data_IF_591101802501
#
_entry.id   IF_591101802501
#
_cell.length_a   1.000
_cell.length_b   1.000
_cell.length_c   1.000
_cell.angle_alpha   90.00
_cell.angle_beta   90.00
_cell.angle_gamma   90.00
#
_symmetry.space_group_name_H-M   'P 1'
#
loop_
_entity.id
_entity.type
_entity.pdbx_description
1 polymer ?
#
# COMPACT_ATOMS: atom_id res chain seq x y z
N UNK A 1 -10.14 34.68 -2.02
CA UNK A 1 -8.43 35.21 -2.49
C UNK A 1 -8.39 35.09 -0.95
N UNK A 2 -7.22 33.98 -0.46
CA UNK A 2 -6.65 33.15 -1.22
C UNK A 2 -6.72 31.86 -0.07
N UNK A 3 -6.04 30.47 -0.80
CA UNK A 3 -6.45 29.53 0.42
C UNK A 3 -4.73 29.29 0.85
N UNK A 4 -4.50 29.96 2.04
CA UNK A 4 -3.41 30.09 2.69
C UNK A 4 -2.98 28.98 2.97
N UNK A 5 -3.11 27.67 2.78
CA UNK A 5 -2.51 26.25 3.08
C UNK A 5 -1.45 26.10 1.89
N UNK A 6 -1.54 26.72 0.91
CA UNK A 6 -0.85 26.42 -0.66
C UNK A 6 1.00 26.90 -0.35
N UNK A 7 0.93 27.91 0.28
CA UNK A 7 2.20 28.73 0.04
C UNK A 7 3.42 28.46 1.18
N UNK A 8 3.15 27.13 1.82
CA UNK A 8 4.73 26.83 2.82
C UNK A 8 5.04 25.55 2.29
N UNK A 9 4.56 24.93 0.85
CA UNK A 9 5.29 23.37 1.29
C UNK A 9 6.79 23.67 0.39
N UNK A 10 7.50 24.40 -0.24
CA UNK A 10 8.38 24.56 -0.27
C UNK A 10 9.83 24.62 0.25
N UNK A 11 9.68 24.32 1.75
CA UNK A 11 11.23 24.67 2.49
C UNK A 11 11.58 23.46 3.28
N UNK A 12 11.33 22.28 2.55
CA UNK A 12 12.08 21.22 2.81
C UNK A 12 12.08 20.63 4.33
N UNK A 13 10.89 20.89 4.95
CA UNK A 13 10.10 20.62 6.36
C UNK A 13 9.81 19.37 5.56
N UNK A 14 9.85 17.67 5.67
CA UNK A 14 9.33 16.93 5.94
C UNK A 14 8.05 17.30 7.03
N UNK A 15 6.95 17.56 6.79
CA UNK A 15 5.84 17.30 7.71
C UNK A 15 5.93 16.23 8.67
N UNK A 16 5.66 16.56 10.05
CA UNK A 16 6.02 15.49 10.88
C UNK A 16 4.84 14.47 10.22
N UNK A 17 5.66 12.73 10.42
CA UNK A 17 4.95 11.92 10.54
C UNK A 17 3.55 11.81 10.98
N UNK A 18 2.09 13.05 10.80
CA UNK A 18 1.32 12.41 11.20
C UNK A 18 0.51 11.52 10.95
N UNK A 19 0.83 10.71 12.24
CA UNK A 19 -0.01 9.41 12.58
C UNK A 19 -1.58 9.52 11.53
N UNK A 20 -1.86 9.64 10.30
CA UNK A 20 -3.08 9.21 10.19
C UNK A 20 -3.89 8.19 10.74
N UNK A 21 -4.77 8.90 11.75
CA UNK A 21 -5.36 7.47 12.38
C UNK A 21 -6.47 7.50 11.53
N UNK A 22 -6.32 6.17 10.83
CA UNK A 22 -6.72 5.40 9.60
C UNK A 22 -8.38 4.68 10.44
N UNK A 23 -9.81 4.92 10.20
CA UNK A 23 -10.65 3.83 10.19
C UNK A 23 -11.09 3.41 8.87
N UNK A 24 -11.45 1.73 9.46
CA UNK A 24 -12.03 0.96 7.88
C UNK A 24 -13.52 1.69 7.96
N UNK A 25 -14.17 1.53 7.09
CA UNK A 25 -15.76 2.53 6.81
C UNK A 25 -16.10 0.80 6.15
N UNK A 26 -17.26 0.28 7.33
CA UNK A 26 -17.60 -0.70 6.42
C UNK A 26 -19.43 -0.48 6.56
N UNK A 27 -19.68 0.56 7.33
CA UNK A 27 -21.42 0.91 7.53
C UNK A 27 -21.13 2.13 7.71
N UNK A 28 -22.82 2.92 7.37
CA UNK A 28 -22.80 4.58 7.39
C UNK A 28 -22.82 4.74 8.68
N UNK A 29 -22.96 3.77 9.59
CA UNK A 29 -22.68 3.94 10.83
C UNK A 29 -21.03 4.68 11.21
N UNK A 30 -19.89 3.18 10.68
CA UNK A 30 -18.95 3.88 10.76
C UNK A 30 -18.30 5.66 10.49
N UNK A 31 -19.37 6.26 9.38
CA UNK A 31 -18.84 7.53 8.87
C UNK A 31 -19.59 8.22 9.95
N UNK A 32 -20.77 8.35 10.30
CA UNK A 32 -21.41 8.49 11.82
C UNK A 32 -20.38 8.85 12.69
N UNK A 33 -20.10 7.89 13.18
CA UNK A 33 -19.45 7.89 14.29
C UNK A 33 -17.70 8.87 14.03
N UNK A 34 -17.48 8.87 13.02
CA UNK A 34 -16.03 9.89 12.45
C UNK A 34 -16.39 11.25 12.58
N UNK A 35 -17.77 11.49 11.80
CA UNK A 35 -18.16 12.71 11.99
C UNK A 35 -18.82 13.44 13.21
N UNK A 36 -19.31 12.30 14.04
CA UNK A 36 -19.78 12.89 15.73
C UNK A 36 -17.96 13.03 16.60
N UNK A 37 -17.35 11.95 16.02
CA UNK A 37 -16.42 12.40 17.14
C UNK A 37 -15.38 13.47 16.66
N UNK A 38 -15.29 13.82 15.36
CA UNK A 38 -14.37 14.91 14.92
C UNK A 38 -15.30 16.31 15.09
N UNK A 39 -16.22 16.01 15.15
CA UNK A 39 -16.96 17.05 15.40
C UNK A 39 -16.79 17.51 16.83
N UNK A 40 -17.09 16.72 17.85
CA UNK A 40 -16.81 17.17 19.12
C UNK A 40 -15.30 17.53 20.10
N UNK A 41 -14.72 16.99 18.97
CA UNK A 41 -13.22 17.38 18.98
C UNK A 41 -12.68 18.55 18.90
N UNK A 42 -13.69 19.13 17.84
CA UNK A 42 -13.55 20.62 17.13
C UNK A 42 -14.74 21.30 18.54
N UNK A 43 -15.12 21.31 19.07
CA UNK A 43 -16.29 21.78 20.62
C UNK A 43 -17.16 22.44 19.35
N UNK A 44 -17.66 21.43 18.22
CA UNK A 44 -19.05 21.47 17.82
C UNK A 44 -20.12 21.03 18.39
N UNK A 45 -21.25 21.42 18.23
CA UNK A 45 -22.91 21.06 18.51
C UNK A 45 -22.78 20.32 17.29
N UNK A 46 -24.13 19.77 17.14
CA UNK A 46 -24.77 19.25 15.87
C UNK A 46 -25.20 20.59 15.12
N UNK A 47 -26.15 21.63 15.92
CA UNK A 47 -26.64 22.56 15.29
C UNK A 47 -25.65 23.50 14.57
N UNK A 48 -24.53 23.76 15.27
CA UNK A 48 -23.23 24.36 14.34
C UNK A 48 -22.64 23.77 13.15
N UNK A 49 -22.97 22.69 13.08
CA UNK A 49 -22.30 21.45 11.71
C UNK A 49 -23.84 22.02 10.93
N UNK A 50 -25.45 21.85 11.20
CA UNK A 50 -25.94 22.33 10.39
C UNK A 50 -25.99 23.00 9.83
N UNK A 51 -25.63 24.22 10.69
CA UNK A 51 -25.77 25.97 9.69
C UNK A 51 -24.93 25.99 8.96
N UNK A 52 -23.25 25.19 8.96
CA UNK A 52 -22.74 25.17 8.09
C UNK A 52 -22.30 24.26 7.09
N UNK A 53 -23.56 23.41 6.64
CA UNK A 53 -23.80 22.40 5.79
C UNK A 53 -24.87 23.07 4.90
N UNK A 54 -25.75 24.04 5.90
CA UNK A 54 -26.97 24.64 5.38
C UNK A 54 -28.35 23.41 4.99
N UNK A 55 -28.29 22.46 5.96
CA UNK A 55 -29.09 21.59 6.32
C UNK A 55 -30.37 21.58 7.47
N UNK A 56 -31.12 21.18 8.12
CA UNK A 56 -31.54 20.63 9.51
C UNK A 56 -30.59 20.01 10.56
N UNK A 57 -30.52 20.42 11.66
CA UNK A 57 -29.94 19.55 12.89
C UNK A 57 -30.43 18.13 12.84
N UNK A 58 -31.37 17.93 12.51
CA UNK A 58 -32.32 16.46 12.29
C UNK A 58 -31.60 15.86 11.58
N UNK A 59 -31.31 16.17 9.83
CA UNK A 59 -30.54 15.53 9.12
C UNK A 59 -29.21 15.52 9.87
N UNK A 60 -28.15 15.85 10.32
CA UNK A 60 -27.04 15.80 11.34
C UNK A 60 -27.26 14.79 12.33
N UNK A 61 -28.28 14.75 13.29
CA UNK A 61 -28.88 13.77 13.79
C UNK A 61 -28.97 12.25 13.42
N UNK A 62 -29.55 12.43 12.77
CA UNK A 62 -29.64 10.88 11.51
C UNK A 62 -28.54 10.35 10.89
N UNK A 63 -27.36 11.33 9.82
CA UNK A 63 -26.36 11.44 9.82
C UNK A 63 -25.46 10.51 10.60
N UNK A 64 -25.58 11.29 11.64
CA UNK A 64 -24.22 10.85 12.90
C UNK A 64 -25.14 9.77 13.66
N UNK A 65 -26.38 9.33 13.52
CA UNK A 65 -26.49 8.09 13.62
C UNK A 65 -26.74 6.91 12.62
N UNK A 66 -26.31 6.95 11.21
CA UNK A 66 -25.52 6.49 10.38
C UNK A 66 -26.73 5.70 9.37
N UNK A 67 -27.98 6.60 9.29
CA UNK A 67 -28.37 6.75 8.43
C UNK A 67 -28.01 6.02 6.96
N UNK A 68 -28.62 5.20 6.30
CA UNK A 68 -27.87 4.09 5.37
C UNK A 68 -28.63 5.44 3.86
N UNK A 69 -29.75 6.36 4.05
CA UNK A 69 -30.11 6.87 2.70
C UNK A 69 -29.61 8.22 3.24
N UNK A 70 -28.53 8.58 3.99
CA UNK A 70 -27.73 9.74 3.96
C UNK A 70 -26.76 10.16 2.24
N UNK A 71 -27.80 11.52 1.49
CA UNK A 71 -27.52 11.66 0.41
C UNK A 71 -25.26 11.78 0.52
N UNK A 72 -24.87 10.95 -0.24
CA UNK A 72 -23.41 11.14 -0.75
C UNK A 72 -22.98 12.09 -0.80
N UNK A 73 -23.64 13.17 -1.74
CA UNK A 73 -23.13 14.59 -1.88
C UNK A 73 -22.71 15.78 -0.54
N UNK A 74 -24.04 15.21 0.35
CA UNK A 74 -24.33 15.99 1.95
C UNK A 74 -23.10 15.30 2.77
N UNK A 75 -23.12 14.20 2.72
CA UNK A 75 -21.93 13.23 3.73
C UNK A 75 -20.09 13.92 3.20
N UNK A 76 -19.94 14.01 2.00
CA UNK A 76 -19.04 14.40 1.24
C UNK A 76 -18.39 15.92 1.80
N UNK A 77 -19.72 16.84 1.47
CA UNK A 77 -19.24 17.96 2.16
C UNK A 77 -19.20 17.61 3.72
N UNK A 78 -20.01 17.65 4.35
CA UNK A 78 -19.96 17.23 5.86
C UNK A 78 -17.93 16.47 6.52
N UNK A 79 -17.54 15.73 5.68
CA UNK A 79 -16.62 15.34 5.81
C UNK A 79 -15.37 16.45 5.63
N UNK A 80 -15.50 17.43 4.14
CA UNK A 80 -14.70 18.29 3.92
C UNK A 80 -15.15 19.67 4.93
N UNK A 81 -15.91 19.53 5.56
CA UNK A 81 -16.10 20.53 6.64
C UNK A 81 -15.42 20.66 7.59
N UNK A 82 -15.18 19.39 8.06
CA UNK A 82 -14.53 18.72 9.40
C UNK A 82 -13.18 18.36 8.89
N UNK A 83 -12.93 18.60 7.66
CA UNK A 83 -11.19 18.32 6.88
C UNK A 83 -10.68 16.75 7.67
N UNK A 84 -12.16 16.12 7.03
CA UNK A 84 -11.76 13.92 7.07
C UNK A 84 -11.41 14.08 5.83
N UNK A 85 -9.80 13.47 5.27
CA UNK A 85 -10.13 13.11 4.13
C UNK A 85 -10.67 12.09 3.85
N UNK A 86 -11.08 11.50 2.83
CA UNK A 86 -11.47 10.19 2.10
C UNK A 86 -11.25 9.72 0.96
N UNK A 87 -10.40 8.67 1.51
CA UNK A 87 -9.28 7.76 0.34
C UNK A 87 -10.01 6.55 -0.03
N UNK A 88 -10.15 6.32 -1.72
CA UNK A 88 -10.27 4.92 -1.87
C UNK A 88 -9.35 4.03 -2.47
N UNK A 89 -9.16 3.25 -2.26
CA UNK A 89 -8.07 2.32 -3.19
C UNK A 89 -8.66 1.54 -3.55
N UNK A 90 -8.39 1.01 -5.13
CA UNK A 90 -8.97 -0.32 -5.42
C UNK A 90 -7.87 -1.33 -5.45
N UNK A 91 -8.23 -2.64 -4.88
CA UNK A 91 -7.93 -3.37 -4.99
C UNK A 91 -7.62 -4.36 -6.17
N UNK A 92 -6.14 -4.54 -6.18
CA UNK A 92 -5.70 -5.59 -7.07
C UNK A 92 -6.28 -6.71 -6.67
N UNK A 93 -7.75 -6.75 -6.93
CA UNK A 93 -8.07 -8.54 -7.35
C UNK A 93 -7.42 -9.17 -7.99
N UNK A 94 -6.33 -8.51 -9.09
CA UNK A 94 -5.56 -9.00 -10.32
C UNK A 94 -4.71 -9.94 -9.27
N UNK A 95 -5.29 -11.17 -9.08
CA UNK A 95 -4.36 -12.51 -9.14
C UNK A 95 -2.71 -11.89 -10.31
N UNK A 96 -1.82 -12.52 -9.68
CA UNK A 96 -0.63 -12.19 -9.92
C UNK A 96 -0.56 -13.09 -11.37
N UNK A 97 -0.97 -12.79 -12.28
CA UNK A 97 -0.04 -12.74 -13.69
C UNK A 97 1.06 -11.91 -13.53
N UNK A 98 2.02 -12.45 -12.50
CA UNK A 98 3.18 -12.11 -12.79
C UNK A 98 3.72 -12.07 -14.31
N UNK A 99 3.94 -11.35 -15.35
CA UNK A 99 4.88 -11.35 -15.97
C UNK A 99 6.19 -12.93 -15.73
N UNK A 100 5.76 -14.17 -15.93
CA UNK A 100 6.31 -15.01 -15.79
C UNK A 100 8.01 -14.52 -15.64
N UNK A 101 9.22 -15.25 -14.45
CA UNK A 101 10.16 -14.41 -14.38
C UNK A 101 10.74 -14.88 -15.68
N UNK A 102 11.58 -13.96 -16.26
CA UNK A 102 11.95 -13.92 -17.86
C UNK A 102 12.64 -14.76 -17.19
N UNK A 103 12.50 -16.16 -17.89
CA UNK A 103 13.33 -17.19 -17.76
C UNK A 103 14.59 -17.27 -17.41
N UNK A 104 15.08 -17.34 -16.25
CA UNK A 104 16.48 -16.89 -15.71
C UNK A 104 17.65 -16.89 -16.47
N UNK A 105 18.48 -16.00 -16.96
CA UNK A 105 19.52 -16.54 -17.74
C UNK A 105 20.47 -16.68 -17.48
N UNK A 106 20.33 -18.18 -16.89
CA UNK A 106 21.33 -19.06 -16.52
C UNK A 106 21.75 -19.45 -18.18
N UNK A 107 23.47 -19.20 -18.55
CA UNK A 107 23.23 -19.27 -19.71
C UNK A 107 23.27 -20.60 -19.60
N UNK A 108 22.69 -21.39 -20.85
CA UNK A 108 23.25 -22.95 -20.94
C UNK A 108 24.52 -23.40 -20.79
N UNK A 109 24.72 -23.92 -19.82
CA UNK A 109 26.37 -25.10 -19.67
C UNK A 109 25.46 -26.07 -19.59
N UNK A 110 25.49 -26.96 -20.84
CA UNK A 110 25.07 -27.87 -21.24
C UNK A 110 25.61 -29.30 -20.25
N UNK A 111 25.60 -30.10 -19.10
CA UNK A 111 26.72 -31.31 -18.55
C UNK A 111 26.91 -32.16 -19.70
N UNK A 112 26.20 -32.18 -21.22
CA UNK A 112 26.74 -33.29 -21.86
C UNK A 112 28.33 -33.00 -22.72
N UNK A 113 27.91 -31.70 -22.98
CA UNK A 113 29.15 -30.51 -23.18
C UNK A 113 30.73 -30.99 -22.72
N UNK A 114 30.61 -31.51 -21.47
CA UNK A 114 31.66 -31.46 -20.41
C UNK A 114 32.01 -32.61 -20.81
N UNK A 115 31.24 -33.49 -20.69
CA UNK A 115 31.71 -35.30 -21.14
C UNK A 115 32.11 -35.78 -22.66
N UNK A 116 31.91 -34.52 -23.66
CA UNK A 116 32.35 -35.04 -25.38
C UNK A 116 33.85 -34.46 -24.85
N UNK A 117 34.09 -33.76 -24.05
CA UNK A 117 35.75 -32.62 -24.56
C UNK A 117 36.83 -33.43 -24.00
N UNK A 118 36.49 -34.64 -23.38
CA UNK A 118 37.27 -35.69 -23.13
C UNK A 118 38.43 -34.88 -22.01
N UNK A 119 38.49 -35.12 -20.59
CA UNK A 119 39.27 -35.25 -19.80
C UNK A 119 40.96 -35.47 -20.68
N UNK A 120 41.62 -34.35 -21.41
CA UNK A 120 42.73 -34.70 -21.74
C UNK A 120 43.65 -35.71 -20.89
N UNK A 121 44.19 -36.83 -21.65
CA UNK A 121 44.83 -37.68 -21.06
C UNK A 121 45.59 -37.04 -20.10
N UNK A 122 46.23 -37.54 -18.65
CA UNK A 122 47.59 -37.21 -17.68
C UNK A 122 48.67 -37.68 -18.84
N UNK A 123 49.36 -37.19 -19.26
CA UNK A 123 50.45 -38.09 -19.66
C UNK A 123 51.53 -38.13 -18.87
N UNK A 124 51.01 -40.26 -18.88
CA UNK A 124 51.87 -40.34 -17.38
C UNK A 124 52.91 -41.11 -17.87
N UNK A 125 54.75 -39.97 -17.50
CA UNK A 125 55.92 -39.93 -17.37
C UNK A 125 56.04 -41.49 -17.65
N UNK A 126 56.52 -42.44 -17.63
CA UNK A 126 57.42 -43.23 -17.78
C UNK A 126 58.26 -43.38 -15.93
N UNK A 127 57.75 -44.39 -15.53
CA UNK A 127 58.29 -44.53 -14.16
C UNK A 127 59.33 -45.72 -14.36
N UNK A 128 60.59 -45.82 -14.56
CA UNK A 128 61.50 -47.01 -14.69
C UNK A 128 61.03 -48.57 -13.66
N UNK A 129 61.30 -49.60 -14.03
CA UNK A 129 61.14 -50.47 -14.05
C UNK A 129 61.90 -50.59 -13.12
N UNK A 130 61.74 -51.43 -11.63
CA UNK A 130 62.59 -52.05 -10.48
C UNK A 130 62.51 -53.94 -10.64
N UNK A 131 63.57 -53.98 -10.68
CA UNK A 131 63.55 -55.79 -11.11
C UNK A 131 63.20 -56.51 -10.24
N UNK A 132 62.76 -57.23 -9.94
CA UNK A 132 61.81 -58.50 -9.73
C UNK A 132 63.15 -58.95 -8.58
N UNK A 133 62.73 -59.77 -7.47
CA UNK A 133 63.31 -60.78 -6.53
C UNK A 133 62.31 -61.61 -5.94
N UNK A 134 62.61 -63.08 -6.78
CA UNK A 134 61.22 -64.48 -6.43
C UNK A 134 62.41 -64.31 -4.80
N UNK A 135 61.51 -65.12 -4.20
CA UNK A 135 61.55 -66.46 -3.48
C UNK A 135 60.26 -66.88 -3.26
#
# INVERSE_FOLDING_TARGET
MENLFAIAYNRGCKPPPTQVLSVFIRRPADIGDLVRATRQARGLNQQDLADRLGVSRWWVNEFEGGKPTARLDLVLRALNELQITLAAYAGDDAETAAPAPPASSRSPIDIDDIADRGLAPRTEAARPARKRRRR
#
